data_IF_643105633804
#
_entry.id   IF_643105633804
#
_cell.length_a   1.000
_cell.length_b   1.000
_cell.length_c   1.000
_cell.angle_alpha   90.00
_cell.angle_beta   90.00
_cell.angle_gamma   90.00
#
_symmetry.space_group_name_H-M   'P 1'
#
loop_
_entity.id
_entity.type
_entity.pdbx_description
1 polymer ?
#
# COMPACT_ATOMS: atom_id res chain seq x y z
N UNK A 1 -8.82 4.59 21.81
CA UNK A 1 -9.07 4.59 20.84
C UNK A 1 -7.63 4.80 19.82
N UNK A 2 -6.18 4.06 20.32
CA UNK A 2 -5.19 3.91 19.44
C UNK A 2 -5.22 2.90 18.42
N UNK A 3 -5.13 3.59 17.39
CA UNK A 3 -5.33 2.20 16.13
C UNK A 3 -4.33 1.44 15.97
N UNK A 4 -4.89 -0.14 16.21
CA UNK A 4 -3.78 -1.18 16.03
C UNK A 4 -2.47 -0.68 15.22
N UNK A 5 -1.53 -1.31 16.32
CA UNK A 5 -0.01 -0.72 15.94
C UNK A 5 -0.45 -2.29 14.74
N UNK A 6 0.03 -1.75 13.50
CA UNK A 6 -0.22 -2.64 12.37
C UNK A 6 1.26 -3.80 12.21
N UNK A 7 1.33 -4.77 12.68
CA UNK A 7 2.26 -5.74 12.44
C UNK A 7 2.84 -5.61 11.37
N UNK A 8 3.58 -5.02 10.87
CA UNK A 8 4.38 -5.47 9.44
C UNK A 8 5.42 -6.62 9.83
N UNK A 9 5.25 -7.46 8.71
CA UNK A 9 6.27 -8.41 8.76
C UNK A 9 7.31 -8.40 8.14
N UNK A 10 8.29 -8.97 8.20
CA UNK A 10 10.00 -8.67 7.44
C UNK A 10 9.23 -9.08 6.17
N UNK A 11 9.62 -8.04 5.16
CA UNK A 11 9.77 -8.28 3.99
C UNK A 11 11.01 -8.70 3.65
N UNK A 12 10.91 -9.64 2.49
CA UNK A 12 11.98 -9.49 1.52
C UNK A 12 12.65 -8.12 0.91
N UNK A 13 14.14 -8.72 0.72
CA UNK A 13 14.76 -7.12 0.72
C UNK A 13 14.43 -6.24 -0.86
N UNK A 14 13.68 -7.13 -1.83
CA UNK A 14 13.64 -6.23 -2.97
C UNK A 14 12.27 -5.68 -2.72
N UNK A 15 11.55 -5.67 -1.64
CA UNK A 15 9.94 -5.25 -1.33
C UNK A 15 9.90 -3.87 -0.37
N UNK A 16 8.83 -3.01 -0.52
CA UNK A 16 9.28 -2.06 0.46
C UNK A 16 7.61 -2.03 0.69
N UNK A 17 7.42 -1.28 1.71
CA UNK A 17 6.16 -0.68 2.40
C UNK A 17 5.77 0.84 2.24
N UNK A 18 4.69 0.84 1.11
CA UNK A 18 4.57 2.33 1.17
C UNK A 18 2.92 2.19 1.75
N UNK A 19 2.41 3.37 2.03
CA UNK A 19 1.54 4.06 3.00
C UNK A 19 0.42 4.95 1.80
N UNK A 20 -0.66 4.07 1.82
CA UNK A 20 -1.81 5.04 0.53
C UNK A 20 -2.19 5.96 1.08
N UNK A 21 -2.49 6.24 2.18
CA UNK A 21 -2.98 7.38 3.41
C UNK A 21 -2.33 7.84 4.45
N UNK A 22 -2.21 9.32 4.84
CA UNK A 22 -1.14 10.21 5.80
C UNK A 22 -1.67 9.37 6.92
N UNK A 23 -2.80 7.83 7.66
CA UNK A 23 -2.54 7.57 8.74
C UNK A 23 -2.38 6.56 8.72
N UNK A 24 -1.27 6.19 8.12
CA UNK A 24 -0.45 4.87 7.95
C UNK A 24 -1.74 3.23 7.86
N UNK A 25 -2.82 3.82 7.78
CA UNK A 25 -4.06 3.13 7.92
C UNK A 25 -3.87 1.52 6.73
N UNK A 26 -2.81 2.08 5.50
CA UNK A 26 -3.25 0.93 4.59
C UNK A 26 -2.09 0.66 3.89
N UNK A 27 -1.29 0.01 4.28
CA UNK A 27 0.07 -0.35 4.01
C UNK A 27 -0.53 -0.97 3.05
N UNK A 28 0.78 -1.24 1.67
CA UNK A 28 0.49 -1.05 0.50
C UNK A 28 2.18 -2.10 0.32
N UNK A 29 2.59 -3.49 0.13
CA UNK A 29 4.01 -3.64 -0.49
C UNK A 29 4.42 -3.63 -1.91
N UNK A 30 5.29 -2.74 -2.01
CA UNK A 30 5.99 -2.50 -3.52
C UNK A 30 7.29 -2.90 -3.91
N UNK A 31 7.69 -3.44 -4.54
CA UNK A 31 9.10 -3.19 -5.01
C UNK A 31 10.12 -2.02 -4.84
N UNK A 32 11.17 -2.05 -3.99
CA UNK A 32 11.87 -1.35 -3.56
C UNK A 32 12.68 -0.69 -4.70
N UNK A 33 12.97 -1.61 -6.02
CA UNK A 33 13.31 -0.96 -7.27
C UNK A 33 12.43 -0.04 -8.29
N UNK A 34 11.18 0.14 -7.58
CA UNK A 34 10.23 1.40 -8.31
C UNK A 34 10.74 2.69 -8.11
N UNK A 35 10.80 3.24 -9.00
CA UNK A 35 10.87 5.21 -8.87
C UNK A 35 10.23 5.47 -8.75
N UNK A 36 10.30 6.72 -7.53
CA UNK A 36 9.30 7.42 -6.82
C UNK A 36 8.50 8.17 -7.46
N UNK A 37 8.45 7.97 -8.90
CA UNK A 37 7.36 8.41 -9.92
C UNK A 37 6.21 6.92 -10.13
N UNK A 38 6.74 6.01 -10.22
CA UNK A 38 6.08 4.72 -10.48
C UNK A 38 5.60 4.27 -9.39
N UNK A 39 6.35 4.95 -8.12
CA UNK A 39 5.60 4.49 -6.84
C UNK A 39 4.81 5.23 -6.62
N UNK A 40 4.17 6.95 -6.81
CA UNK A 40 3.51 7.60 -7.10
C UNK A 40 2.09 7.56 -8.02
N UNK A 41 2.61 7.05 -9.36
CA UNK A 41 1.70 6.53 -10.29
C UNK A 41 1.05 5.20 -9.86
N UNK A 42 1.49 4.22 -9.34
CA UNK A 42 1.26 2.82 -8.51
C UNK A 42 -0.17 3.90 -7.15
N UNK A 43 0.30 4.75 -6.44
CA UNK A 43 -0.67 5.23 -5.28
C UNK A 43 -1.46 5.72 -5.68
N UNK A 44 -1.50 6.91 -6.99
CA UNK A 44 -2.42 7.28 -7.38
C UNK A 44 -3.78 6.64 -7.92
N UNK A 45 -2.67 5.24 -8.87
CA UNK A 45 -3.99 4.40 -9.77
C UNK A 45 -4.54 3.90 -8.41
N UNK A 46 -4.23 3.27 -7.35
CA UNK A 46 -4.69 2.45 -6.41
C UNK A 46 -6.08 3.45 -5.16
N UNK A 47 -5.44 4.72 -5.05
CA UNK A 47 -6.34 5.87 -5.05
C UNK A 47 -7.88 5.74 -5.95
N UNK A 48 -7.70 5.87 -6.98
CA UNK A 48 -8.52 6.44 -8.22
C UNK A 48 -9.05 4.87 -8.27
N UNK A 49 -9.04 3.89 -8.19
CA UNK A 49 -9.39 2.65 -7.93
C UNK A 49 -10.18 2.17 -6.88
N UNK A 50 -10.62 3.31 -5.63
CA UNK A 50 -11.86 3.26 -4.99
C UNK A 50 -13.10 3.43 -5.80
N UNK A 51 -13.51 3.08 -6.70
CA UNK A 51 -14.92 3.13 -6.55
C UNK A 51 -15.31 2.37 -5.41
N UNK A 52 -16.17 2.66 -4.18
CA UNK A 52 -16.54 2.36 -3.22
C UNK A 52 -17.71 1.33 -3.56
N UNK A 53 -17.09 -0.20 -4.09
CA UNK A 53 -18.53 -1.24 -3.85
C UNK A 53 -17.53 -2.22 -3.04
N UNK A 54 -17.81 -1.62 -1.74
CA UNK A 54 -18.01 -2.63 -1.09
C UNK A 54 -16.98 -4.03 -0.80
N UNK A 55 -15.81 -4.02 -0.09
CA UNK A 55 -14.75 -5.29 0.04
C UNK A 55 -13.65 -4.93 0.77
N UNK A 56 -13.43 -5.06 1.92
CA UNK A 56 -11.98 -4.88 2.22
C UNK A 56 -11.27 -6.31 1.99
N UNK A 57 -9.72 -5.26 1.57
CA UNK A 57 -8.40 -5.74 1.59
C UNK A 57 -8.15 -6.03 -0.41
N UNK A 58 -7.95 -5.35 -1.33
CA UNK A 58 -7.33 -5.33 -2.48
C UNK A 58 -6.00 -6.00 -2.32
N UNK A 59 -5.84 -6.91 -2.80
CA UNK A 59 -4.47 -7.96 -2.69
C UNK A 59 -4.33 -7.92 -4.37
N UNK A 60 -3.17 -7.26 -4.73
CA UNK A 60 -2.94 -7.42 -6.03
C UNK A 60 -2.07 -8.24 -5.97
N UNK A 61 -2.02 -9.19 -6.88
CA UNK A 61 -0.96 -10.09 -6.65
C UNK A 61 0.30 -9.72 -8.73
N UNK A 62 1.36 -9.63 -8.33
CA UNK A 62 2.23 -9.35 -9.50
C UNK A 62 2.72 -10.46 -9.96
#
# INVERSE_FOLDING_TARGET
DEPPEVELKDLPPHLEYAFLEGNNKFPVIIAKELGNEEKSALIKVLKSTSEPSLGNYLTFRV
#
